data_IF_869750488476
#
_entry.id   IF_869750488476
#
_cell.length_a   1.000
_cell.length_b   1.000
_cell.length_c   1.000
_cell.angle_alpha   90.00
_cell.angle_beta   90.00
_cell.angle_gamma   90.00
#
_symmetry.space_group_name_H-M   'P 1'
#
loop_
_entity.id
_entity.type
_entity.pdbx_description
1 polymer ?
#
# COMPACT_ATOMS: atom_id res chain seq x y z
N UNK A 1 11.00 -0.51 23.73
CA UNK A 1 9.80 1.12 23.28
C UNK A 1 10.31 1.90 24.20
N UNK A 2 10.28 3.06 23.30
CA UNK A 2 10.37 4.61 24.41
C UNK A 2 9.32 5.05 25.00
N UNK A 3 8.18 4.76 24.57
CA UNK A 3 6.80 4.96 24.89
C UNK A 3 6.40 5.96 24.51
N UNK A 4 7.02 6.82 23.39
CA UNK A 4 6.28 8.24 22.94
C UNK A 4 5.27 7.40 21.76
N UNK A 5 4.07 8.69 22.08
CA UNK A 5 3.18 8.75 21.26
C UNK A 5 3.13 9.96 20.29
N UNK A 6 2.52 9.30 19.30
CA UNK A 6 2.39 10.14 18.14
C UNK A 6 1.20 10.25 17.28
N UNK A 7 0.26 11.47 17.44
CA UNK A 7 -1.30 11.60 17.71
C UNK A 7 -1.30 10.92 15.73
N UNK A 8 -2.80 10.35 15.62
CA UNK A 8 -2.91 9.76 14.63
C UNK A 8 -2.73 11.08 13.22
N UNK A 9 -3.40 12.26 13.48
CA UNK A 9 -3.70 13.56 12.53
C UNK A 9 -2.37 13.82 12.51
N UNK A 10 -1.31 13.56 12.94
CA UNK A 10 0.39 14.44 12.65
C UNK A 10 0.93 13.96 11.45
N UNK A 11 0.86 15.11 9.99
CA UNK A 11 1.03 14.73 9.21
C UNK A 11 2.65 13.81 8.92
N UNK A 12 2.63 13.48 7.65
CA UNK A 12 3.64 12.73 7.35
C UNK A 12 5.01 11.86 8.77
N UNK A 13 4.33 11.07 9.43
CA UNK A 13 5.11 10.96 10.88
C UNK A 13 5.51 9.39 10.21
N UNK A 14 6.80 9.29 9.55
CA UNK A 14 7.53 8.38 9.07
C UNK A 14 8.73 7.42 10.23
N UNK A 15 8.75 8.51 11.24
CA UNK A 15 9.86 8.17 12.70
C UNK A 15 9.13 8.75 14.24
N UNK A 16 9.67 7.70 14.92
CA UNK A 16 9.14 8.17 16.04
C UNK A 16 10.15 9.39 16.56
N UNK A 17 9.47 10.81 17.36
CA UNK A 17 10.08 11.67 17.44
C UNK A 17 11.52 11.70 18.30
N UNK A 18 11.71 10.63 19.05
CA UNK A 18 12.53 10.26 19.84
C UNK A 18 13.89 9.60 19.12
N UNK A 19 13.53 9.06 17.90
CA UNK A 19 14.32 8.75 16.99
C UNK A 19 15.95 9.16 16.41
N UNK A 20 17.03 8.90 16.95
CA UNK A 20 18.44 9.70 16.35
C UNK A 20 19.39 8.99 15.44
N UNK A 21 20.30 9.65 14.94
CA UNK A 21 21.20 8.65 14.36
C UNK A 21 21.72 7.79 14.97
N UNK A 22 21.84 7.81 16.19
CA UNK A 22 22.90 6.31 17.03
C UNK A 22 21.69 5.65 17.27
N UNK A 23 20.28 5.35 17.15
CA UNK A 23 19.08 5.04 17.52
C UNK A 23 18.17 4.99 16.45
N UNK A 24 18.24 4.27 15.31
CA UNK A 24 16.94 4.47 14.27
C UNK A 24 16.09 3.46 13.83
N UNK A 25 16.05 2.75 15.09
CA UNK A 25 15.68 1.40 15.62
C UNK A 25 13.68 1.98 16.04
N UNK A 26 13.86 2.68 16.20
CA UNK A 26 13.12 3.47 17.03
C UNK A 26 11.40 3.29 15.71
N UNK A 27 10.68 2.29 15.21
CA UNK A 27 9.55 2.29 14.46
C UNK A 27 7.95 2.33 15.36
N UNK A 28 7.57 3.61 14.81
CA UNK A 28 6.35 3.77 15.27
C UNK A 28 5.38 2.46 14.84
N UNK A 29 4.44 2.59 15.78
CA UNK A 29 3.23 1.15 15.75
C UNK A 29 1.87 1.87 15.37
N UNK A 30 1.08 1.50 14.71
CA UNK A 30 -0.25 1.74 15.02
C UNK A 30 -1.27 1.33 16.17
N UNK A 31 -2.15 1.95 17.18
CA UNK A 31 -1.83 1.31 18.36
C UNK A 31 -3.75 1.06 17.90
N UNK A 32 -4.24 0.62 17.88
CA UNK A 32 -5.71 -0.48 17.32
C UNK A 32 -5.84 -1.40 18.97
N UNK A 33 -7.48 -1.05 18.80
CA UNK A 33 -7.82 -1.98 19.70
C UNK A 33 -8.15 -3.51 19.42
N UNK A 34 -7.99 -4.67 20.09
CA UNK A 34 -8.00 -5.74 19.50
C UNK A 34 -9.33 -6.20 19.12
N UNK A 35 -10.09 -6.08 18.16
CA UNK A 35 -11.77 -6.55 17.87
C UNK A 35 -11.85 -7.63 16.39
N UNK A 36 -12.50 -8.22 16.43
CA UNK A 36 -13.20 -9.39 15.17
C UNK A 36 -12.73 -7.95 13.57
N UNK A 37 -12.72 -8.67 12.85
CA UNK A 37 -12.41 -7.57 11.41
C UNK A 37 -14.05 -7.54 10.83
N UNK A 38 -14.16 -6.65 10.35
CA UNK A 38 -15.56 -6.47 10.30
C UNK A 38 -15.68 -5.97 8.70
N UNK A 39 -16.54 -6.43 7.57
CA UNK A 39 -16.18 -6.16 6.28
C UNK A 39 -17.35 -5.26 6.04
N UNK A 40 -17.24 -4.27 5.37
CA UNK A 40 -18.33 -3.40 4.76
C UNK A 40 -19.43 -4.09 3.29
N UNK A 41 -18.52 -5.11 3.26
CA UNK A 41 -19.21 -5.51 1.98
C UNK A 41 -18.68 -5.44 0.38
N UNK A 42 -18.14 -4.40 0.30
CA UNK A 42 -17.44 -3.56 -0.89
C UNK A 42 -16.81 -4.59 -1.92
N UNK A 43 -16.51 -4.54 -2.88
CA UNK A 43 -15.56 -5.71 -3.66
C UNK A 43 -14.61 -4.69 -3.69
N UNK A 44 -14.64 -4.03 -3.50
CA UNK A 44 -12.68 -3.04 -3.11
C UNK A 44 -11.95 -3.38 -1.54
N UNK A 45 -11.48 -4.24 -1.77
CA UNK A 45 -10.88 -4.47 -0.44
C UNK A 45 -10.40 -3.14 0.91
N UNK A 46 -10.02 -2.18 -0.05
CA UNK A 46 -9.50 -0.99 1.09
C UNK A 46 -10.90 -0.19 1.15
N UNK A 47 -11.91 -0.26 0.73
CA UNK A 47 -13.23 0.15 0.65
C UNK A 47 -13.64 -0.67 2.06
N UNK A 48 -13.79 -2.01 2.07
CA UNK A 48 -14.58 -3.08 2.41
C UNK A 48 -13.91 -2.78 4.28
N UNK A 49 -12.62 -2.76 4.35
CA UNK A 49 -11.92 -2.91 5.21
C UNK A 49 -11.05 -1.23 5.52
N UNK A 50 -11.17 -0.38 5.06
CA UNK A 50 -10.90 1.05 5.33
C UNK A 50 -10.78 1.52 6.24
N UNK A 51 -11.29 1.54 7.65
CA UNK A 51 -11.72 1.19 9.46
C UNK A 51 -10.21 0.99 10.03
N UNK A 52 -9.67 0.00 9.06
CA UNK A 52 -8.85 -0.97 9.99
C UNK A 52 -7.16 -0.32 9.29
N UNK A 53 -7.23 0.83 8.52
CA UNK A 53 -6.01 1.25 7.75
C UNK A 53 -5.91 2.61 8.55
N UNK A 54 -4.52 2.51 8.71
CA UNK A 54 -3.71 4.49 9.15
C UNK A 54 -4.32 5.50 8.46
N UNK A 55 -4.08 4.97 7.18
CA UNK A 55 -5.07 6.73 6.04
C UNK A 55 -5.59 7.20 6.38
N UNK A 56 -6.82 6.05 6.83
CA UNK A 56 -8.25 6.63 7.17
C UNK A 56 -8.75 6.86 8.28
N UNK A 57 -7.79 6.54 9.17
CA UNK A 57 -7.92 7.55 10.20
C UNK A 57 -6.87 8.46 10.73
N UNK A 58 -5.95 8.92 10.07
CA UNK A 58 -4.92 10.20 9.90
C UNK A 58 -5.72 11.42 8.90
N UNK A 59 -6.72 10.55 8.11
CA UNK A 59 -7.44 11.54 6.81
C UNK A 59 -8.79 11.70 7.74
N UNK A 60 -9.87 10.75 8.54
CA UNK A 60 -10.31 11.52 9.48
C UNK A 60 -9.95 12.19 10.45
N UNK A 61 -9.35 12.20 11.06
CA UNK A 61 -8.27 13.07 12.01
C UNK A 61 -8.06 14.65 11.78
N UNK A 62 -8.14 14.63 10.37
CA UNK A 62 -7.74 15.89 9.30
C UNK A 62 -9.67 16.11 9.08
N UNK A 63 -10.35 15.90 9.72
CA UNK A 63 -11.62 16.09 8.64
C UNK A 63 -12.34 15.46 7.21
N UNK A 64 -11.57 14.80 7.00
CA UNK A 64 -12.66 13.77 5.28
C UNK A 64 -13.29 13.59 6.09
N UNK A 65 -14.28 13.51 5.31
CA UNK A 65 -15.72 12.63 5.75
C UNK A 65 -15.74 11.33 5.13
N UNK A 66 -16.42 10.59 5.49
CA UNK A 66 -16.29 9.10 5.11
C UNK A 66 -16.64 9.31 3.36
N UNK A 67 -17.49 10.00 2.89
CA UNK A 67 -17.76 9.94 1.42
C UNK A 67 -16.51 10.65 0.52
N UNK A 68 -15.81 11.41 0.77
CA UNK A 68 -15.00 11.85 0.86
C UNK A 68 -13.52 10.32 0.29
N UNK A 69 -13.30 10.24 1.52
CA UNK A 69 -12.62 8.97 2.00
C UNK A 69 -12.91 7.80 0.96
N UNK A 70 -14.24 7.69 0.73
CA UNK A 70 -14.52 6.33 0.01
C UNK A 70 -14.25 7.07 -1.67
N UNK A 71 -14.99 8.18 -1.50
CA UNK A 71 -14.16 8.74 -3.17
C UNK A 71 -13.09 8.41 -3.68
N UNK A 72 -12.05 8.94 -2.94
CA UNK A 72 -10.41 8.56 -2.91
C UNK A 72 -9.84 7.84 -3.19
N UNK A 73 -10.31 6.30 -3.08
CA UNK A 73 -10.05 5.20 -3.21
C UNK A 73 -10.47 5.10 -4.73
N UNK A 74 -11.80 5.48 -4.97
CA UNK A 74 -12.34 5.02 -5.97
C UNK A 74 -11.66 5.73 -6.93
N UNK A 75 -11.62 6.88 -7.07
CA UNK A 75 -10.61 7.65 -7.90
C UNK A 75 -9.52 7.15 -8.21
N UNK A 76 -8.17 6.50 -6.85
CA UNK A 76 -7.34 6.40 -7.19
C UNK A 76 -7.05 4.62 -7.78
N UNK A 77 -8.42 3.83 -7.66
CA UNK A 77 -8.25 2.65 -7.82
C UNK A 77 -8.80 2.70 -9.33
N UNK A 78 -9.46 3.54 -9.67
CA UNK A 78 -9.89 3.83 -11.69
C UNK A 78 -8.61 4.05 -12.54
N UNK A 79 -7.88 4.89 -11.50
CA UNK A 79 -6.38 5.04 -11.88
C UNK A 79 -5.60 4.15 -12.41
N UNK A 80 -5.25 3.44 -11.34
CA UNK A 80 -4.29 2.09 -11.39
C UNK A 80 -5.54 0.70 -12.50
N UNK A 81 -6.56 1.07 -12.28
CA UNK A 81 -6.68 0.15 -13.56
C UNK A 81 -6.33 0.59 -14.77
N UNK A 82 -6.56 2.19 -15.25
CA UNK A 82 -6.36 2.15 -16.71
C UNK A 82 -5.09 2.10 -16.91
N UNK A 83 -3.64 1.74 -15.72
CA UNK A 83 -2.67 1.71 -16.02
C UNK A 83 -2.10 0.22 -15.88
N UNK A 84 -2.38 -0.78 -14.94
CA UNK A 84 -2.59 -2.32 -14.44
C UNK A 84 -3.53 -3.15 -15.28
N UNK A 85 -4.35 -2.43 -15.98
CA UNK A 85 -5.58 -3.15 -16.79
C UNK A 85 -6.33 -3.84 -15.66
N UNK A 86 -6.28 -3.71 -14.03
CA UNK A 86 -6.95 -4.54 -13.12
C UNK A 86 -7.04 -3.11 -11.46
N UNK A 87 -7.73 -3.07 -11.26
CA UNK A 87 -7.80 -2.82 -10.07
C UNK A 87 -7.97 -3.50 -8.74
N UNK A 88 -7.80 -2.85 -7.58
CA UNK A 88 -7.57 -3.72 -6.23
C UNK A 88 -8.96 -4.45 -6.14
N UNK A 89 -9.09 -6.05 -6.05
CA UNK A 89 -9.84 -6.93 -5.75
C UNK A 89 -9.54 -8.10 -4.79
N UNK A 90 -10.68 -8.28 -4.14
CA UNK A 90 -10.32 -10.09 -3.21
C UNK A 90 -9.76 -10.74 -4.13
N UNK A 91 -8.91 -11.32 -3.96
CA UNK A 91 -8.00 -11.88 -4.78
C UNK A 91 -8.40 -13.48 -3.68
N UNK A 92 -8.16 -14.82 -4.77
CA UNK A 92 -8.20 -15.95 -4.33
C UNK A 92 -7.21 -16.23 -2.72
N UNK A 93 -8.15 -17.04 -2.10
CA UNK A 93 -7.13 -17.93 -0.87
C UNK A 93 -7.95 -19.20 -0.73
N UNK A 94 -7.50 -20.65 -0.91
CA UNK A 94 -7.62 -21.41 -0.71
C UNK A 94 -7.03 -22.41 -0.39
N UNK A 95 -7.06 -23.52 0.00
CA UNK A 95 -6.70 -25.03 0.26
C UNK A 95 -6.26 -25.17 -1.13
N UNK A 96 -4.73 -25.62 -1.14
CA UNK A 96 -4.83 -26.09 -2.69
C UNK A 96 -4.06 -27.88 -2.08
N UNK A 97 -5.02 -28.30 -2.93
CA UNK A 97 -4.76 -29.99 -2.64
C UNK A 97 -3.87 -30.59 -3.17
N UNK A 98 -3.36 -30.32 -4.28
CA UNK A 98 -2.67 -30.89 -4.62
C UNK A 98 -1.05 -30.74 -4.11
N UNK A 99 -0.65 -29.62 -3.71
CA UNK A 99 0.37 -29.27 -2.77
C UNK A 99 0.50 -29.94 -1.10
N UNK A 100 -1.03 -29.89 -0.92
CA UNK A 100 -1.40 -30.54 0.87
C UNK A 100 -1.12 -32.08 0.47
N UNK A 101 -1.05 -33.14 -0.42
CA UNK A 101 -1.36 -33.98 -0.48
C UNK A 101 -0.01 -34.21 -1.06
N UNK A 102 1.17 -33.62 -1.69
CA UNK A 102 2.58 -33.90 -1.47
C UNK A 102 3.33 -33.71 -0.57
N UNK A 103 2.87 -32.80 0.35
CA UNK A 103 3.48 -32.02 1.32
C UNK A 103 2.89 -33.10 2.81
N UNK A 104 2.23 -34.14 2.20
CA UNK A 104 1.63 -35.23 3.23
C UNK A 104 0.26 -34.52 4.05
N UNK A 105 0.12 -33.66 4.17
CA UNK A 105 -1.04 -33.02 5.18
C UNK A 105 -2.14 -33.78 4.67
N UNK A 106 -3.12 -33.92 5.87
CA UNK A 106 -4.65 -34.92 5.80
C UNK A 106 -5.67 -34.06 5.52
N UNK A 107 -6.80 -34.27 5.53
CA UNK A 107 -7.80 -33.15 4.65
C UNK A 107 -8.18 -32.18 5.73
N UNK A 108 -8.16 -32.53 7.33
CA UNK A 108 -8.43 -31.64 8.15
C UNK A 108 -6.87 -30.32 8.09
N UNK A 109 -6.27 -30.46 7.37
CA UNK A 109 -5.12 -29.08 7.47
C UNK A 109 -5.00 -29.21 5.47
N UNK A 110 -3.12 -28.51 5.80
CA UNK A 110 -3.34 -28.39 4.50
C UNK A 110 -2.54 -26.82 4.56
N UNK A 111 -1.83 -26.74 2.82
CA UNK A 111 -1.29 -25.71 2.46
C UNK A 111 -2.20 -24.95 1.74
N UNK A 112 -2.29 -23.51 2.43
CA UNK A 112 -3.49 -22.43 1.99
C UNK A 112 -2.73 -21.35 1.05
N UNK A 113 -2.93 -20.96 0.06
CA UNK A 113 -2.47 -20.56 -1.10
C UNK A 113 -3.64 -18.82 -1.31
N UNK A 114 -2.92 -17.97 -0.70
CA UNK A 114 -3.30 -16.89 -1.26
C UNK A 114 -2.37 -16.06 -2.37
N UNK A 115 -3.42 -16.19 -3.75
CA UNK A 115 -2.71 -15.93 -4.78
C UNK A 115 -3.22 -14.58 -5.43
N UNK A 116 -1.83 -13.77 -5.46
CA UNK A 116 -1.69 -12.41 -5.81
C UNK A 116 -1.31 -12.23 -7.22
N UNK A 117 -1.22 -13.20 -7.86
CA UNK A 117 -0.49 -13.39 -9.36
C UNK A 117 -1.44 -12.35 -10.36
N UNK A 118 -2.31 -12.43 -10.36
CA UNK A 118 -3.79 -11.54 -11.06
C UNK A 118 -3.90 -10.27 -10.44
N UNK A 119 -3.44 -9.90 -9.56
CA UNK A 119 -3.69 -8.69 -8.55
C UNK A 119 -2.95 -7.76 -9.48
N UNK A 120 -2.97 -6.27 -8.90
CA UNK A 120 -2.56 -5.32 -9.73
C UNK A 120 -0.75 -5.24 -9.25
N UNK A 121 -0.17 -5.00 -10.68
CA UNK A 121 1.45 -5.02 -10.86
C UNK A 121 1.90 -7.08 -10.56
N UNK A 122 0.98 -7.92 -10.35
CA UNK A 122 1.32 -9.00 -10.54
C UNK A 122 0.92 -9.54 -9.07
N UNK A 123 1.38 -9.14 -7.84
CA UNK A 123 2.32 -9.12 -6.43
C UNK A 123 1.58 -8.31 -5.18
N UNK A 124 1.77 -8.90 -3.98
CA UNK A 124 0.73 -8.23 -3.10
C UNK A 124 1.86 -7.07 -2.35
N UNK A 125 2.84 -6.42 -3.40
CA UNK A 125 3.98 -5.24 -2.89
C UNK A 125 2.73 -3.97 -2.92
N UNK A 126 2.14 -3.93 -4.65
CA UNK A 126 0.67 -3.00 -4.93
C UNK A 126 0.11 -2.94 -3.85
N UNK A 127 -0.39 -3.84 -2.54
CA UNK A 127 -1.47 -3.24 -2.02
C UNK A 127 -0.89 -2.23 -0.87
N UNK A 128 0.79 -2.69 0.04
CA UNK A 128 1.22 -1.84 0.54
C UNK A 128 1.46 -0.92 -0.07
N UNK A 129 2.07 -0.39 -0.97
CA UNK A 129 2.19 1.17 -1.44
C UNK A 129 1.21 1.69 -2.25
N UNK A 130 -0.17 1.33 -2.16
CA UNK A 130 -1.26 1.82 -2.32
C UNK A 130 -2.01 2.09 -1.34
N UNK A 131 -1.70 1.52 -0.09
CA UNK A 131 -1.96 2.31 1.42
C UNK A 131 -1.40 3.60 1.97
N UNK A 132 -0.01 3.57 1.55
CA UNK A 132 1.02 5.15 1.37
C UNK A 132 0.51 5.99 0.20
N UNK A 133 0.67 5.26 -1.08
CA UNK A 133 -0.07 6.03 -2.00
C UNK A 133 -1.51 7.15 -1.13
N UNK A 134 -2.60 6.46 -0.60
CA UNK A 134 -3.69 6.95 -0.15
C UNK A 134 -3.32 8.15 1.14
N UNK A 135 -1.86 7.37 1.92
CA UNK A 135 -1.87 8.72 2.72
C UNK A 135 -1.52 9.68 2.13
N UNK A 136 -0.31 10.20 1.08
CA UNK A 136 0.11 11.06 0.76
C UNK A 136 -1.22 11.54 -0.08
N UNK A 137 -1.56 11.19 -0.90
CA UNK A 137 -3.18 11.61 -1.64
C UNK A 137 -4.56 12.46 -0.45
N UNK A 138 -4.67 11.89 0.58
CA UNK A 138 -4.73 12.46 1.99
C UNK A 138 -4.30 13.57 2.32
N UNK A 139 -3.02 13.56 2.74
CA UNK A 139 -2.01 14.43 2.79
C UNK A 139 -2.28 15.89 2.59
N UNK A 140 -2.10 15.78 0.87
CA UNK A 140 -2.16 16.87 -0.16
C UNK A 140 -3.92 17.33 0.03
N UNK A 141 -4.76 16.37 -0.19
CA UNK A 141 -6.08 17.12 0.17
C UNK A 141 -6.22 17.71 1.56
N UNK A 142 -5.83 17.46 2.51
CA UNK A 142 -5.84 18.33 3.64
C UNK A 142 -5.20 19.46 4.15
N UNK A 143 -4.49 19.43 2.66
CA UNK A 143 -3.44 20.87 2.53
C UNK A 143 -2.33 20.48 3.44
N UNK A 144 -1.85 19.47 3.94
CA UNK A 144 -1.20 18.87 5.28
C UNK A 144 0.28 18.53 5.02
N UNK A 145 -0.14 18.33 3.38
CA UNK A 145 1.66 17.98 2.75
C UNK A 145 2.28 19.36 2.90
N UNK A 146 3.63 19.49 2.50
CA UNK A 146 4.71 20.53 1.84
C UNK A 146 4.58 20.90 0.55
N UNK A 147 3.45 20.31 -0.17
CA UNK A 147 3.15 20.53 -1.92
C UNK A 147 2.01 20.82 -1.76
N UNK A 148 1.40 21.57 -2.31
CA UNK A 148 -0.48 22.26 -2.32
C UNK A 148 -0.97 21.72 -4.15
N UNK A 149 -0.29 21.40 -4.74
CA UNK A 149 -0.83 20.36 -6.38
C UNK A 149 -0.17 19.77 -6.84
N UNK A 150 -0.45 18.78 -7.44
CA UNK A 150 0.21 17.56 -7.93
C UNK A 150 0.93 18.08 -8.69
N UNK A 151 1.66 18.96 -9.45
CA UNK A 151 2.80 19.27 -10.51
C UNK A 151 4.29 19.81 -9.07
N UNK A 152 3.48 20.03 -7.93
CA UNK A 152 4.30 20.56 -6.95
C UNK A 152 4.97 19.03 -5.86
N UNK A 153 4.27 18.28 -6.40
CA UNK A 153 4.58 16.49 -5.60
C UNK A 153 6.20 16.66 -5.98
N UNK A 154 7.12 16.42 -4.82
CA UNK A 154 8.50 16.01 -4.81
C UNK A 154 8.43 14.43 -5.38
N UNK A 155 9.42 14.62 -6.00
CA UNK A 155 9.80 13.10 -6.51
C UNK A 155 9.56 11.83 -5.67
N UNK A 156 8.75 10.52 -5.65
CA UNK A 156 9.22 9.58 -4.93
C UNK A 156 10.36 8.94 -4.95
N UNK A 157 11.13 8.00 -4.39
CA UNK A 157 12.09 6.70 -4.33
C UNK A 157 11.70 5.81 -3.70
N UNK A 158 12.20 4.67 -4.33
CA UNK A 158 12.47 3.19 -4.32
C UNK A 158 14.05 2.79 -4.70
N UNK A 159 14.51 1.56 -3.86
CA UNK A 159 15.62 0.73 -4.21
C UNK A 159 14.94 -0.33 -4.33
N UNK A 160 14.27 -1.00 -5.26
CA UNK A 160 14.39 -2.54 -5.29
C UNK A 160 14.20 -2.76 -6.96
N UNK A 161 14.84 -4.35 -6.77
CA UNK A 161 15.19 -4.70 -8.08
C UNK A 161 14.23 -6.10 -8.49
N UNK A 162 12.68 -5.76 -8.48
CA UNK A 162 11.72 -6.39 -8.25
C UNK A 162 10.51 -6.04 -8.36
N UNK A 163 9.22 -6.82 -7.70
CA UNK A 163 8.14 -6.62 -7.76
C UNK A 163 7.58 -5.19 -6.85
N UNK A 164 8.71 -4.88 -6.17
CA UNK A 164 8.05 -3.50 -5.04
C UNK A 164 8.59 -2.45 -6.24
N UNK A 165 9.44 -1.81 -6.94
CA UNK A 165 9.65 -1.54 -8.16
C UNK A 165 8.51 -1.47 -8.96
N UNK A 166 7.83 -2.12 -9.57
CA UNK A 166 7.19 -2.34 -10.34
C UNK A 166 6.12 -2.35 -10.13
N UNK A 167 5.39 -2.19 -8.89
CA UNK A 167 4.11 -1.77 -8.24
C UNK A 167 4.31 -0.32 -7.53
N UNK A 168 5.73 0.29 -7.06
CA UNK A 168 5.60 2.11 -7.09
C UNK A 168 5.71 2.67 -8.36
N UNK A 169 6.38 1.96 -9.35
CA UNK A 169 6.19 2.53 -10.66
C UNK A 169 4.61 2.53 -11.39
N UNK A 170 3.96 1.74 -11.29
CA UNK A 170 2.50 1.41 -11.75
C UNK A 170 2.03 2.16 -10.92
N UNK A 171 1.70 2.47 -9.51
CA UNK A 171 1.09 3.03 -9.00
C UNK A 171 1.24 4.50 -9.17
N UNK A 172 2.41 4.92 -8.83
CA UNK A 172 3.09 6.35 -9.37
C UNK A 172 2.47 6.86 -10.69
N UNK A 173 2.58 6.31 -11.63
CA UNK A 173 2.37 6.50 -13.18
C UNK A 173 0.49 6.74 -13.63
N UNK A 174 0.24 5.81 -12.32
CA UNK A 174 -1.41 6.09 -12.32
C UNK A 174 -1.82 7.54 -11.36
N UNK A 175 -1.22 7.90 -10.48
CA UNK A 175 -1.29 9.09 -9.95
C UNK A 175 -0.48 10.37 -10.55
N UNK A 176 0.24 9.96 -11.55
CA UNK A 176 0.55 10.80 -11.86
C UNK A 176 1.99 11.38 -10.88
N UNK A 177 2.37 11.06 -10.46
CA UNK A 177 3.45 11.36 -9.69
C UNK A 177 4.92 10.59 -9.61
N UNK A 178 5.54 11.86 -9.50
CA UNK A 178 7.19 11.40 -10.30
C UNK A 178 8.19 10.60 -9.41
N UNK A 179 8.62 9.86 -9.75
CA UNK A 179 8.85 8.41 -9.19
C UNK A 179 10.81 8.24 -9.61
N UNK A 180 11.74 8.12 -9.08
CA UNK A 180 13.03 7.58 -8.82
C UNK A 180 13.53 5.94 -8.26
N UNK A 181 13.48 5.03 -9.79
CA UNK A 181 13.87 4.04 -9.13
C UNK A 181 15.48 3.46 -9.57
N UNK A 182 15.88 2.83 -8.24
CA UNK A 182 16.93 2.87 -7.88
C UNK A 182 17.50 1.42 -8.32
N UNK A 183 17.86 0.88 -9.03
CA UNK A 183 18.18 -0.42 -9.69
C UNK A 183 19.60 -1.27 -9.40
N UNK A 184 20.32 -2.29 -9.47
CA UNK A 184 21.66 -2.58 -9.10
C UNK A 184 21.86 -2.46 -10.60
N UNK A 185 23.37 -2.44 -10.78
CA UNK A 185 23.50 -2.43 -12.37
C UNK A 185 23.71 -4.01 -12.73
N UNK A 186 23.61 -5.08 -11.80
CA UNK A 186 23.59 -6.48 -12.57
C UNK A 186 22.07 -6.76 -11.87
N UNK A 187 21.21 -5.68 -12.30
CA UNK A 187 19.68 -6.47 -12.35
C UNK A 187 19.33 -7.17 -13.61
N UNK A 188 18.41 -7.72 -13.56
CA UNK A 188 18.06 -8.66 -14.94
C UNK A 188 17.14 -7.09 -15.98
N UNK A 189 18.01 -7.91 -17.11
CA UNK A 189 17.35 -7.13 -18.68
C UNK A 189 15.97 -7.28 -18.52
N UNK A 190 15.04 -8.27 -18.19
CA UNK A 190 13.85 -8.34 -18.31
C UNK A 190 12.77 -7.54 -17.14
N UNK A 191 13.57 -7.31 -15.93
CA UNK A 191 12.66 -6.33 -14.75
C UNK A 191 13.58 -5.23 -15.43
N UNK A 192 14.71 -4.47 -16.09
CA UNK A 192 14.47 -2.76 -16.55
C UNK A 192 13.83 -2.77 -17.71
N UNK A 193 13.13 -3.70 -18.72
CA UNK A 193 12.42 -3.95 -19.55
C UNK A 193 10.78 -3.93 -19.10
N UNK A 194 10.90 -4.27 -17.96
CA UNK A 194 9.57 -4.41 -17.30
C UNK A 194 9.12 -2.95 -16.92
N UNK A 195 10.27 -2.15 -16.28
CA UNK A 195 10.09 -0.98 -15.77
C UNK A 195 9.96 0.42 -16.57
N UNK A 196 10.91 0.01 -17.65
CA UNK A 196 10.67 0.89 -18.74
C UNK A 196 8.90 1.15 -19.20
N UNK A 197 8.27 -0.29 -19.73
CA UNK A 197 7.12 -0.17 -19.93
C UNK A 197 6.32 0.53 -19.19
N UNK A 198 6.26 0.75 -17.84
CA UNK A 198 5.76 1.77 -16.94
C UNK A 198 5.49 3.15 -16.77
#
# INVERSE_FOLDING_TARGET
>A
MCGERVAIGTPLSWRCPNSNDHDTHHVLQIEQPIAPLRSTGDDNPYIAFRKYLAWDAFAAALGMSDDARIALIREADAAVQGVAGTGFRFTPFARHDALSDALGFTAAGGAWVKDETHGVAGSHKSRHLFTEMLHLLAAEKTGTASWSTPDNRPPLAIASCGNAAFAASTLAKAMRWPIEVFVPENAAAELTDLLLSV
#
